data_IF_960276643554
#
_entry.id   IF_960276643554
#
_cell.length_a   1.000
_cell.length_b   1.000
_cell.length_c   1.000
_cell.angle_alpha   90.00
_cell.angle_beta   90.00
_cell.angle_gamma   90.00
#
_symmetry.space_group_name_H-M   'P 1'
#
loop_
_entity.id
_entity.type
_entity.pdbx_description
1 polymer ?
#
# COMPACT_ATOMS: atom_id res chain seq x y z
N UNK A 1 20.96 16.55 16.11
CA UNK A 1 22.23 17.07 15.10
C UNK A 1 21.97 16.45 13.54
N UNK A 2 21.65 15.16 13.02
CA UNK A 2 21.24 14.98 12.24
C UNK A 2 20.08 15.48 10.93
N UNK A 3 18.79 16.01 12.01
CA UNK A 3 17.44 16.50 11.22
C UNK A 3 17.99 17.87 11.21
N UNK A 4 18.68 18.50 12.30
CA UNK A 4 18.89 20.26 11.70
C UNK A 4 19.75 20.56 10.55
N UNK A 5 20.72 19.21 10.18
CA UNK A 5 21.95 19.40 9.56
C UNK A 5 20.80 19.08 7.63
N UNK A 6 20.03 17.91 7.81
CA UNK A 6 19.09 17.69 6.58
C UNK A 6 18.20 18.69 6.82
N UNK A 7 18.03 19.36 7.11
CA UNK A 7 16.93 20.39 7.13
C UNK A 7 17.71 22.01 6.25
N UNK A 8 18.77 22.43 6.79
CA UNK A 8 19.60 23.12 6.63
C UNK A 8 20.28 22.47 5.00
N UNK A 9 20.19 21.06 5.00
CA UNK A 9 20.88 20.97 3.59
C UNK A 9 19.66 21.18 2.76
N UNK A 10 17.97 21.06 2.56
CA UNK A 10 17.46 21.10 2.05
C UNK A 10 17.09 22.64 1.79
N UNK A 11 16.83 23.38 2.43
CA UNK A 11 16.83 24.38 2.64
C UNK A 11 17.69 25.19 1.82
N UNK A 12 18.72 25.01 1.20
CA UNK A 12 19.95 25.84 0.61
C UNK A 12 20.09 24.95 -0.91
N UNK A 13 19.44 23.38 -1.05
CA UNK A 13 19.60 22.90 -2.19
C UNK A 13 18.57 22.44 -2.83
N UNK A 14 17.29 22.26 -3.02
CA UNK A 14 16.48 22.09 -3.05
C UNK A 14 15.07 23.09 -3.33
N UNK A 15 14.63 22.96 -4.75
CA UNK A 15 13.63 24.31 -4.61
C UNK A 15 12.25 23.94 -4.37
N UNK A 16 12.05 22.45 -4.86
CA UNK A 16 10.82 22.26 -4.25
C UNK A 16 10.99 20.84 -3.67
N UNK A 17 9.92 19.90 -2.81
CA UNK A 17 10.03 19.43 -2.06
C UNK A 17 8.47 18.16 -2.09
N UNK A 18 8.67 16.48 -2.59
CA UNK A 18 7.52 16.24 -3.16
C UNK A 18 7.44 15.06 -1.84
N UNK A 19 6.22 15.09 -1.24
CA UNK A 19 5.67 14.04 -0.72
C UNK A 19 4.50 13.19 -1.03
N UNK A 20 4.84 11.38 -0.57
CA UNK A 20 3.66 10.70 -0.68
C UNK A 20 2.26 10.83 0.24
N UNK A 21 2.52 12.05 0.70
CA UNK A 21 1.11 11.73 1.97
C UNK A 21 1.04 13.05 2.58
N UNK A 22 -0.07 13.10 3.03
CA UNK A 22 -0.37 14.64 3.69
C UNK A 22 0.61 14.83 4.98
N UNK A 23 0.62 13.80 5.77
CA UNK A 23 1.29 14.01 6.82
C UNK A 23 2.50 14.46 6.87
N UNK A 24 3.60 14.24 5.83
CA UNK A 24 4.94 14.61 5.62
C UNK A 24 4.84 15.77 5.02
N UNK A 25 3.61 16.74 4.29
CA UNK A 25 3.62 17.68 3.45
C UNK A 25 3.89 18.58 4.58
N UNK A 26 3.04 18.75 6.08
CA UNK A 26 3.22 18.93 7.00
C UNK A 26 3.74 18.86 7.85
N UNK A 27 5.05 18.13 7.75
CA UNK A 27 6.18 18.51 8.61
C UNK A 27 6.92 18.97 7.63
N UNK A 28 7.64 18.46 6.58
CA UNK A 28 8.47 19.26 5.60
C UNK A 28 8.54 21.19 5.18
N UNK A 29 6.86 21.49 5.39
CA UNK A 29 6.66 22.87 5.28
C UNK A 29 7.05 23.25 6.85
N UNK A 30 6.97 23.01 7.78
CA UNK A 30 6.76 23.18 9.25
C UNK A 30 8.83 22.91 9.16
N UNK A 31 9.87 22.73 8.38
CA UNK A 31 10.82 22.27 9.03
C UNK A 31 11.53 23.00 8.14
N UNK A 32 11.32 23.42 6.63
CA UNK A 32 11.98 23.96 5.83
C UNK A 32 11.57 24.86 5.44
N UNK A 33 10.62 25.68 5.12
CA UNK A 33 9.63 26.61 4.42
C UNK A 33 10.08 26.64 2.89
N UNK A 34 9.79 25.00 2.83
CA UNK A 34 9.93 25.30 0.99
C UNK A 34 8.61 24.80 0.53
N UNK A 35 7.98 25.74 -0.73
CA UNK A 35 7.35 24.88 -1.91
C UNK A 35 7.03 23.20 -1.57
N UNK A 36 6.18 22.77 -0.68
CA UNK A 36 6.11 21.20 -0.11
C UNK A 36 4.93 20.67 -1.15
N UNK A 37 4.69 20.10 -2.01
CA UNK A 37 3.49 19.21 -2.85
C UNK A 37 3.45 18.03 -2.44
N UNK A 38 2.15 17.35 -2.22
CA UNK A 38 1.99 15.93 -2.35
C UNK A 38 1.41 15.46 -3.90
N UNK A 39 2.76 14.16 -4.10
CA UNK A 39 2.77 13.73 -5.52
C UNK A 39 2.60 12.61 -5.20
N UNK A 40 2.09 12.05 -5.38
CA UNK A 40 1.54 10.62 -5.02
C UNK A 40 2.39 9.79 -5.75
N UNK A 41 1.84 8.03 -4.74
CA UNK A 41 3.17 7.06 -5.33
C UNK A 41 2.62 6.59 -6.83
N UNK A 42 3.58 6.17 -7.23
CA UNK A 42 3.75 6.25 -8.92
C UNK A 42 3.61 4.68 -8.93
N UNK A 43 2.75 3.75 -9.98
CA UNK A 43 2.42 2.56 -10.40
C UNK A 43 3.25 2.71 -11.89
N UNK A 44 4.24 2.32 -12.42
CA UNK A 44 4.47 2.45 -13.88
C UNK A 44 3.68 1.43 -14.65
N UNK A 45 2.60 1.73 -15.21
CA UNK A 45 1.62 1.07 -15.93
C UNK A 45 1.86 -0.05 -17.36
N UNK A 46 2.89 0.76 -17.65
CA UNK A 46 3.67 0.08 -19.39
C UNK A 46 4.09 -1.30 -19.41
N UNK A 47 5.00 -1.84 -18.11
CA UNK A 47 5.31 -3.24 -18.11
C UNK A 47 4.36 -3.83 -17.71
N UNK A 48 3.00 -3.61 -17.10
CA UNK A 48 2.02 -4.39 -16.95
C UNK A 48 0.84 -4.38 -17.76
N UNK A 49 0.94 -3.87 -19.44
CA UNK A 49 0.24 -4.00 -20.02
C UNK A 49 -0.74 -4.92 -20.47
N UNK A 50 0.24 -6.34 -20.20
CA UNK A 50 -0.48 -7.50 -21.12
C UNK A 50 -0.67 -8.68 -19.54
N UNK A 51 -0.41 -7.75 -18.30
CA UNK A 51 -0.98 -8.95 -17.26
C UNK A 51 -2.47 -8.67 -17.17
N UNK A 52 -3.25 -9.78 -17.62
CA UNK A 52 -4.58 -10.09 -17.35
C UNK A 52 -4.54 -10.04 -15.73
N UNK A 53 -5.61 -9.02 -15.40
CA UNK A 53 -6.14 -9.12 -14.23
C UNK A 53 -7.20 -10.21 -13.61
N UNK A 54 -6.81 -11.34 -12.54
CA UNK A 54 -7.65 -12.47 -12.85
C UNK A 54 -8.81 -11.75 -11.96
N UNK A 55 -9.78 -12.46 -12.10
CA UNK A 55 -11.35 -12.43 -11.24
C UNK A 55 -11.24 -13.23 -9.93
N UNK A 56 -11.82 -12.79 -8.87
CA UNK A 56 -12.06 -13.47 -7.64
C UNK A 56 -11.69 -15.32 -7.94
N UNK A 57 -12.65 -15.86 -8.68
CA UNK A 57 -12.38 -17.36 -8.97
C UNK A 57 -11.33 -17.58 -9.71
N UNK A 58 -11.02 -16.87 -10.34
CA UNK A 58 -9.08 -17.25 -10.82
C UNK A 58 -8.14 -17.27 -9.52
N UNK A 59 -8.23 -16.28 -8.64
CA UNK A 59 -7.73 -15.92 -7.39
C UNK A 59 -7.58 -17.73 -6.32
N UNK A 60 -6.34 -17.54 -5.67
CA UNK A 60 -6.39 -18.39 -4.71
C UNK A 60 -7.21 -17.83 -3.55
N UNK A 61 -7.30 -19.20 -2.79
CA UNK A 61 -8.14 -18.61 -1.17
C UNK A 61 -7.33 -18.28 -0.38
N UNK A 62 -6.07 -17.43 -0.13
CA UNK A 62 -4.82 -17.22 0.19
C UNK A 62 -5.29 -15.72 0.23
N UNK A 63 -4.34 -15.44 1.67
CA UNK A 63 -4.18 -13.63 1.66
C UNK A 63 -2.42 -13.45 1.81
N UNK A 64 -2.70 -12.55 1.98
CA UNK A 64 -1.10 -11.85 1.15
C UNK A 64 -0.78 -10.57 2.46
N UNK A 65 0.18 -10.86 3.15
CA UNK A 65 0.47 -9.17 4.03
C UNK A 65 1.41 -8.86 3.37
N UNK A 66 1.90 -6.85 3.41
CA UNK A 66 2.23 -6.12 2.81
C UNK A 66 3.30 -5.31 3.57
N UNK A 67 4.19 -6.61 4.34
CA UNK A 67 5.36 -6.43 4.86
C UNK A 67 5.61 -7.31 6.00
N UNK A 68 6.97 -6.94 6.56
CA UNK A 68 7.60 -8.14 7.33
C UNK A 68 6.91 -7.51 8.59
N UNK A 69 7.51 -8.19 9.71
CA UNK A 69 7.45 -8.82 11.24
C UNK A 69 8.02 -7.47 11.96
N UNK A 70 8.61 -6.68 11.38
CA UNK A 70 9.25 -5.46 12.26
C UNK A 70 7.97 -4.72 12.18
N UNK A 71 8.56 -4.08 13.34
CA UNK A 71 7.90 -2.92 14.37
C UNK A 71 7.12 -1.89 13.29
N UNK A 72 7.71 -1.26 12.56
CA UNK A 72 7.38 -0.52 11.48
C UNK A 72 6.39 -0.69 10.33
N UNK A 73 6.25 -2.21 9.92
CA UNK A 73 5.56 -2.32 9.04
C UNK A 73 4.38 -3.53 9.71
N UNK A 74 4.22 -3.56 10.89
CA UNK A 74 3.26 -4.07 12.00
C UNK A 74 2.77 -5.20 11.34
N UNK A 75 3.42 -6.21 10.78
CA UNK A 75 3.22 -7.79 10.16
C UNK A 75 2.77 -8.87 11.12
N UNK A 76 2.73 -8.49 12.83
CA UNK A 76 2.05 -8.92 13.41
C UNK A 76 0.51 -8.69 13.50
N UNK A 77 0.09 -7.36 13.00
CA UNK A 77 -1.44 -7.28 13.04
C UNK A 77 -2.19 -7.24 11.40
N UNK A 78 -1.16 -7.51 10.82
CA UNK A 78 -1.54 -7.71 9.58
C UNK A 78 -1.68 -9.45 9.45
N UNK A 79 -0.90 -10.10 10.17
CA UNK A 79 -0.96 -11.05 9.97
C UNK A 79 -2.40 -11.99 10.97
N UNK A 80 -2.34 -11.30 12.00
CA UNK A 80 -3.64 -11.61 12.46
C UNK A 80 -4.83 -11.34 11.86
N UNK A 81 -4.95 -10.37 11.11
CA UNK A 81 -6.08 -9.92 10.35
C UNK A 81 -5.84 -10.95 9.23
N UNK A 82 -5.17 -11.02 9.02
CA UNK A 82 -5.33 -11.86 7.24
C UNK A 82 -5.44 -13.51 7.61
N UNK A 83 -5.10 -13.81 8.97
CA UNK A 83 -5.72 -15.25 9.04
C UNK A 83 -7.00 -15.61 9.76
N UNK A 84 -8.26 -14.38 9.67
CA UNK A 84 -9.42 -14.13 9.34
C UNK A 84 -10.03 -14.90 7.90
N UNK A 85 -8.65 -14.83 6.97
CA UNK A 85 -9.46 -15.30 5.62
C UNK A 85 -9.33 -17.06 5.14
N UNK A 86 -7.82 -16.85 5.42
CA UNK A 86 -7.12 -18.18 5.29
C UNK A 86 -6.00 -18.95 6.37
N UNK A 87 -5.62 -20.20 6.58
CA UNK A 87 -4.59 -20.35 7.24
C UNK A 87 -3.29 -19.65 6.31
N UNK A 88 -3.55 -19.89 5.14
CA UNK A 88 -2.21 -20.01 4.07
C UNK A 88 -1.93 -18.17 4.03
N UNK A 89 -1.54 -17.94 4.85
CA UNK A 89 -0.98 -16.24 4.46
C UNK A 89 0.38 -16.05 3.81
N UNK A 90 0.80 -15.40 2.99
CA UNK A 90 2.03 -14.85 2.22
C UNK A 90 2.47 -13.99 3.02
N UNK A 91 3.46 -13.68 2.91
CA UNK A 91 4.19 -12.38 3.22
C UNK A 91 5.76 -12.21 2.08
N UNK A 92 5.99 -10.96 1.84
CA UNK A 92 6.98 -10.52 1.24
C UNK A 92 8.80 -10.82 1.83
N UNK A 93 9.59 -11.29 1.53
CA UNK A 93 10.55 -11.41 2.41
C UNK A 93 11.60 -10.32 2.30
N UNK A 94 11.54 -9.18 1.57
CA UNK A 94 12.11 -7.87 2.27
C UNK A 94 13.20 -7.76 2.13
N UNK A 95 13.98 -8.61 1.72
CA UNK A 95 15.59 -8.93 1.15
C UNK A 95 16.37 -8.81 2.64
N UNK A 96 15.54 -8.99 3.47
CA UNK A 96 16.24 -8.96 4.98
C UNK A 96 16.26 -11.03 5.47
N UNK A 97 17.02 -10.61 6.47
CA UNK A 97 16.81 -12.58 7.54
C UNK A 97 15.58 -12.06 8.02
N UNK A 98 15.34 -13.74 8.38
CA UNK A 98 14.06 -14.44 8.53
C UNK A 98 13.93 -13.70 10.05
N UNK A 99 12.96 -13.21 10.66
CA UNK A 99 12.59 -13.24 12.14
C UNK A 99 11.75 -14.42 12.74
N UNK A 100 12.13 -15.51 13.58
CA UNK A 100 11.25 -16.39 14.51
C UNK A 100 9.77 -16.40 13.89
N UNK A 101 9.36 -15.29 14.25
CA UNK A 101 7.56 -15.08 14.24
C UNK A 101 7.61 -15.08 12.76
N UNK A 102 8.47 -14.89 11.93
CA UNK A 102 7.72 -15.33 10.28
C UNK A 102 7.84 -16.22 10.12
N UNK A 103 8.41 -17.58 10.83
CA UNK A 103 7.72 -18.87 10.28
C UNK A 103 6.81 -19.14 10.32
N UNK A 104 5.86 -18.81 10.73
CA UNK A 104 4.20 -18.90 10.30
C UNK A 104 3.47 -18.48 9.19
N UNK A 105 4.65 -17.74 8.25
CA UNK A 105 4.09 -17.06 7.17
C UNK A 105 4.31 -17.61 6.03
N UNK A 106 3.86 -18.26 4.70
CA UNK A 106 4.84 -18.41 3.47
C UNK A 106 5.73 -17.55 3.13
N UNK A 107 6.79 -17.64 3.19
CA UNK A 107 7.57 -16.33 2.65
C UNK A 107 7.47 -16.50 0.71
N UNK A 108 7.29 -14.95 0.19
CA UNK A 108 7.76 -14.88 -1.06
C UNK A 108 9.00 -14.03 -1.42
N UNK A 109 10.31 -14.75 -2.15
CA UNK A 109 11.46 -14.31 -2.22
C UNK A 109 11.12 -13.18 -2.78
N UNK A 110 12.29 -12.07 -3.12
CA UNK A 110 12.34 -11.02 -3.64
C UNK A 110 12.89 -11.43 -5.03
N UNK A 111 11.53 -11.27 -6.11
CA UNK A 111 11.55 -10.88 -6.98
C UNK A 111 11.48 -9.60 -8.08
N UNK A 112 12.06 -10.01 -9.02
CA UNK A 112 11.49 -8.35 -10.07
C UNK A 112 9.95 -8.23 -10.31
N UNK A 113 10.12 -6.84 -10.36
CA UNK A 113 8.85 -5.89 -9.84
C UNK A 113 7.29 -6.63 -11.30
N UNK A 114 7.83 -6.88 -11.93
CA UNK A 114 6.64 -7.31 -12.77
C UNK A 114 6.39 -8.88 -12.26
N UNK A 115 7.28 -9.23 -11.96
CA UNK A 115 6.71 -10.87 -11.16
C UNK A 115 5.55 -10.54 -9.93
N UNK A 116 6.57 -9.68 -9.29
CA UNK A 116 5.99 -9.42 -8.58
C UNK A 116 4.56 -9.61 -8.48
N UNK A 117 3.93 -8.74 -9.19
CA UNK A 117 2.60 -8.21 -9.80
C UNK A 117 2.12 -9.49 -10.64
N UNK A 118 2.46 -9.86 -10.88
CA UNK A 118 1.92 -11.48 -11.07
C UNK A 118 1.74 -12.29 -10.57
N UNK A 119 2.86 -11.98 -9.52
CA UNK A 119 2.45 -12.93 -8.18
C UNK A 119 1.10 -13.14 -7.31
N UNK A 120 1.36 -11.15 -7.04
CA UNK A 120 0.41 -10.40 -5.93
C UNK A 120 -0.84 -10.99 -7.13
N UNK A 121 -1.52 -10.77 -8.36
CA UNK A 121 -2.51 -11.26 -8.88
C UNK A 121 -2.99 -12.29 -7.85
N UNK A 122 -2.42 -13.44 -8.10
CA UNK A 122 -2.68 -14.43 -7.76
C UNK A 122 -3.75 -14.86 -6.30
N UNK A 123 -3.18 -13.76 -5.18
CA UNK A 123 -3.89 -13.71 -4.31
C UNK A 123 -5.54 -13.08 -3.94
N UNK A 124 -6.69 -13.97 -3.03
CA UNK A 124 -7.44 -12.83 -2.98
C UNK A 124 -7.41 -11.83 -2.70
N UNK A 125 -7.21 -12.03 -0.70
CA UNK A 125 -7.00 -10.82 0.03
C UNK A 125 -5.63 -10.69 0.17
N UNK A 126 -5.66 -9.01 0.41
CA UNK A 126 -4.65 -8.37 0.68
C UNK A 126 -4.51 -7.72 2.34
N UNK A 127 -3.62 -7.48 2.95
CA UNK A 127 -3.25 -6.94 4.21
C UNK A 127 -2.14 -6.32 4.67
N UNK A 128 -2.50 -5.00 5.61
CA UNK A 128 -1.30 -3.83 4.90
C UNK A 128 -1.75 -3.07 6.69
N UNK A 129 -1.37 -3.67 7.56
CA UNK A 129 -1.55 -2.43 9.22
C UNK A 129 -0.41 -2.26 9.44
N UNK A 130 -0.02 -1.37 8.58
CA UNK A 130 1.35 -0.75 8.71
C UNK A 130 1.01 0.73 9.42
N UNK A 131 1.99 1.28 10.35
CA UNK A 131 1.50 2.26 12.00
C UNK A 131 2.37 3.55 11.55
N UNK A 132 3.42 3.36 10.35
CA UNK A 132 4.07 4.65 9.91
C UNK A 132 3.46 5.20 8.44
N UNK A 133 3.26 6.81 8.44
CA UNK A 133 2.84 7.52 6.98
C UNK A 133 4.26 6.21 5.96
N UNK A 134 3.62 6.12 4.94
CA UNK A 134 4.77 5.86 3.96
C UNK A 134 4.38 5.86 2.85
N UNK A 135 4.87 5.58 1.52
CA UNK A 135 4.05 5.65 0.14
C UNK A 135 3.07 4.86 -0.32
N UNK A 136 3.01 4.06 0.71
CA UNK A 136 1.56 3.41 0.25
C UNK A 136 1.67 2.36 -0.97
N UNK A 137 2.88 1.42 -1.11
CA UNK A 137 3.20 1.02 -2.83
C UNK A 137 2.00 -0.34 -2.88
N UNK A 138 2.59 -1.00 -1.73
CA UNK A 138 1.52 -2.21 -1.48
C UNK A 138 0.24 -2.01 -1.82
N UNK A 139 -0.34 -1.27 -1.08
CA UNK A 139 -1.88 -0.95 -1.23
C UNK A 139 -2.26 -0.27 -2.57
N UNK A 140 -1.17 0.25 -2.94
CA UNK A 140 -1.55 0.94 -4.49
C UNK A 140 -1.58 -0.10 -5.38
N UNK A 141 -0.54 -1.30 -5.52
CA UNK A 141 -0.38 -2.39 -6.20
C UNK A 141 -1.62 -3.32 -6.23
N UNK A 142 -2.17 -3.64 -4.91
CA UNK A 142 -3.28 -4.21 -4.68
C UNK A 142 -4.60 -3.44 -5.49
N UNK A 143 -4.78 -2.37 -5.24
CA UNK A 143 -5.67 -1.47 -6.26
C UNK A 143 -5.67 -1.28 -7.67
N UNK A 144 -4.40 -1.26 -8.03
CA UNK A 144 -4.22 -1.54 -9.65
C UNK A 144 -4.87 -3.08 -10.46
N UNK A 145 -4.68 -3.97 -9.45
CA UNK A 145 -5.01 -5.20 -9.55
C UNK A 145 -6.29 -5.36 -8.78
N UNK A 146 -7.45 -4.71 -8.26
CA UNK A 146 -8.83 -4.97 -7.89
C UNK A 146 -8.73 -5.87 -6.68
N UNK A 147 -7.38 -6.22 -5.92
CA UNK A 147 -7.82 -6.60 -4.36
C UNK A 147 -7.91 -5.55 -3.17
N UNK A 148 -9.05 -6.21 -2.65
CA UNK A 148 -9.12 -5.56 -1.23
C UNK A 148 -8.26 -5.68 -1.00
N UNK A 149 -7.54 -4.86 -0.07
CA UNK A 149 -6.36 -4.59 0.72
C UNK A 149 -6.99 -3.82 2.50
N UNK A 150 -7.24 -4.85 3.70
CA UNK A 150 -7.47 -4.12 4.73
C UNK A 150 -6.12 -3.43 5.49
N UNK A 151 -6.13 -2.37 5.67
CA UNK A 151 -5.43 -0.84 6.06
C UNK A 151 -5.74 -0.22 6.88
N UNK A 152 -4.34 0.54 7.50
CA UNK A 152 -4.91 1.45 8.76
C UNK A 152 -4.46 2.73 7.31
N UNK A 153 -5.58 3.67 8.07
CA UNK A 153 -5.08 4.88 7.80
C UNK A 153 -5.13 5.89 7.64
N UNK A 154 -3.37 5.40 7.98
CA UNK A 154 -2.41 6.43 7.90
C UNK A 154 -1.63 6.55 6.59
N UNK A 155 -2.21 5.64 5.71
CA UNK A 155 -1.49 5.74 4.31
C UNK A 155 -2.36 6.38 3.06
N UNK A 156 -2.13 7.39 2.92
CA UNK A 156 -2.96 8.10 2.02
C UNK A 156 -3.22 7.49 1.01
N UNK A 157 -2.65 6.46 0.43
CA UNK A 157 -3.50 5.26 -0.76
C UNK A 157 -4.31 4.06 -0.04
N UNK A 158 -4.01 4.32 1.09
CA UNK A 158 -5.00 3.07 1.70
C UNK A 158 -6.29 3.56 1.98
N UNK A 159 -6.07 5.05 2.45
CA UNK A 159 -7.38 5.58 2.95
C UNK A 159 -7.94 6.30 1.46
N UNK A 160 -7.32 6.88 0.49
CA UNK A 160 -7.97 7.33 -0.75
C UNK A 160 -8.70 5.79 -1.60
N UNK A 161 -7.67 4.79 -1.81
CA UNK A 161 -8.39 3.92 -2.69
C UNK A 161 -9.07 2.56 -2.14
N UNK A 162 -8.49 2.26 -0.76
CA UNK A 162 -9.31 1.32 -0.02
C UNK A 162 -10.24 1.23 1.43
N UNK A 163 -11.07 2.71 0.99
CA UNK A 163 -11.64 3.12 2.14
C UNK A 163 -12.41 2.34 2.58
N UNK A 164 -13.83 1.49 1.92
CA UNK A 164 -14.75 0.49 2.82
C UNK A 164 -13.75 -0.49 3.61
N UNK A 165 -12.43 -0.62 3.61
CA UNK A 165 -11.80 -1.27 4.32
C UNK A 165 -10.61 -1.20 4.74
N UNK A 166 -10.46 0.51 4.89
CA UNK A 166 -9.88 0.94 5.68
C UNK A 166 -10.19 1.26 7.67
N UNK A 167 -9.21 1.17 8.03
CA UNK A 167 -9.48 1.52 9.53
C UNK A 167 -8.59 2.34 10.45
N UNK A 168 -8.91 2.96 11.42
CA UNK A 168 -8.23 3.42 12.07
C UNK A 168 -6.84 2.80 13.21
N UNK A 169 -5.54 3.52 13.31
CA UNK A 169 -4.41 2.81 13.63
C UNK A 169 -4.58 2.29 15.10
N UNK A 170 -4.68 0.28 15.25
CA UNK A 170 -4.59 -0.14 16.14
C UNK A 170 -6.25 -0.94 16.68
N UNK A 171 -6.96 -0.29 15.30
CA UNK A 171 -8.26 -0.86 15.85
C UNK A 171 -8.37 -2.46 15.12
N UNK A 172 -7.79 -3.50 15.40
CA UNK A 172 -8.11 -4.84 14.88
C UNK A 172 -8.93 -5.42 14.96
N UNK A 173 -9.94 -5.33 16.01
CA UNK A 173 -11.06 -5.33 16.44
C UNK A 173 -11.78 -5.26 14.77
N UNK A 174 -12.03 -4.15 14.15
CA UNK A 174 -12.78 -3.80 13.00
C UNK A 174 -11.95 -4.56 11.67
N UNK A 175 -10.84 -4.60 11.73
CA UNK A 175 -10.20 -5.42 10.71
C UNK A 175 -10.97 -6.18 10.58
N UNK A 176 -10.27 -7.07 11.56
CA UNK A 176 -10.74 -8.45 11.46
C UNK A 176 -12.36 -8.74 11.30
N UNK A 177 -13.28 -7.96 11.69
CA UNK A 177 -14.79 -7.95 11.05
C UNK A 177 -15.12 -7.64 10.11
N UNK A 178 -14.02 -6.92 9.12
CA UNK A 178 -14.08 -6.64 7.32
C UNK A 178 -13.42 -7.84 7.28
N UNK A 179 -12.59 -8.44 7.69
CA UNK A 179 -11.82 -9.86 6.93
C UNK A 179 -12.57 -10.89 6.72
N UNK A 180 -13.54 -11.04 7.73
CA UNK A 180 -14.73 -12.07 7.84
C UNK A 180 -16.02 -11.82 6.71
N UNK A 181 -16.23 -10.28 6.90
CA UNK A 181 -17.19 -9.82 5.73
C UNK A 181 -16.54 -9.69 4.28
N UNK A 182 -15.41 -9.71 4.12
CA UNK A 182 -15.29 -9.69 2.42
C UNK A 182 -14.68 -11.45 2.08
N UNK A 183 -14.36 -12.46 3.03
CA UNK A 183 -14.77 -13.64 3.23
C UNK A 183 -15.56 -14.14 2.73
N UNK A 184 -16.84 -13.76 3.67
CA UNK A 184 -18.55 -14.56 3.55
C UNK A 184 -19.25 -13.60 2.89
N UNK A 185 -19.04 -12.15 2.36
CA UNK A 185 -19.90 -11.80 1.46
C UNK A 185 -19.42 -11.20 -0.03
N UNK A 186 -19.52 -12.53 -0.56
CA UNK A 186 -19.36 -12.13 -1.91
C UNK A 186 -19.54 -11.08 -2.74
N UNK A 187 -20.38 -10.44 -2.61
CA UNK A 187 -21.22 -9.27 -2.81
C UNK A 187 -20.46 -7.73 -2.71
N UNK A 188 -20.28 -8.20 -1.08
CA UNK A 188 -19.32 -6.86 -0.70
C UNK A 188 -17.74 -6.93 -1.38
N UNK A 189 -16.95 -8.03 -1.55
CA UNK A 189 -15.76 -8.46 -1.98
C UNK A 189 -16.16 -7.85 -3.38
N UNK A 190 -16.98 -7.95 -4.04
CA UNK A 190 -17.16 -7.45 -5.40
C UNK A 190 -17.15 -6.19 -5.62
N UNK A 191 -18.31 -5.29 -4.63
CA UNK A 191 -18.16 -3.94 -4.52
C UNK A 191 -17.31 -3.32 -4.35
N UNK A 192 -16.16 -4.13 -2.85
CA UNK A 192 -14.85 -3.30 -2.74
C UNK A 192 -13.86 -3.42 -4.12
N UNK A 193 -13.61 -4.73 -4.83
CA UNK A 193 -12.70 -4.39 -5.69
C UNK A 193 -12.75 -3.77 -6.92
N UNK A 194 -14.10 -3.75 -7.33
CA UNK A 194 -14.82 -2.32 -8.20
C UNK A 194 -14.63 -1.22 -8.17
N UNK A 195 -14.99 -0.58 -6.55
CA UNK A 195 -14.25 0.62 -6.28
C UNK A 195 -13.00 1.03 -6.08
N UNK A 196 -12.23 -0.11 -5.72
CA UNK A 196 -10.51 0.38 -5.61
C UNK A 196 -10.10 0.22 -6.80
N UNK A 197 -10.23 -0.21 -8.19
CA UNK A 197 -9.81 0.02 -9.61
C UNK A 197 -10.43 1.33 -9.80
N UNK A 198 -11.78 1.34 -9.55
CA UNK A 198 -12.63 3.05 -9.73
C UNK A 198 -11.72 4.04 -9.82
N UNK A 199 -11.11 3.56 -8.54
CA UNK A 199 -10.23 4.87 -7.66
C UNK A 199 -9.07 5.15 -8.26
N UNK A 200 -8.66 3.50 -8.01
CA UNK A 200 -6.70 3.72 -9.10
C UNK A 200 -7.18 4.46 -9.87
N UNK A 201 -7.83 4.01 -11.43
CA UNK A 201 -8.38 4.83 -12.27
C UNK A 201 -8.40 6.63 -12.49
N UNK A 202 -9.16 7.07 -11.07
CA UNK A 202 -9.46 8.00 -11.08
C UNK A 202 -8.34 9.14 -10.36
N UNK A 203 -7.49 8.75 -9.66
CA UNK A 203 -6.36 9.29 -8.83
C UNK A 203 -5.08 8.84 -8.94
N UNK A 204 -4.19 7.74 -9.53
CA UNK A 204 -3.53 7.01 -9.49
C UNK A 204 -2.48 6.54 -10.58
N UNK A 205 -3.41 6.85 -12.09
CA UNK A 205 -2.46 6.22 -13.12
C UNK A 205 -1.40 7.47 -13.19
N UNK A 206 -0.47 6.34 -13.75
CA UNK A 206 0.65 7.13 -14.50
C UNK A 206 0.77 8.44 -15.29
N UNK A 207 -1.05 8.73 -15.83
CA UNK A 207 -1.14 10.03 -16.63
C UNK A 207 -1.07 11.08 -15.68
N UNK A 208 -1.78 10.78 -14.76
CA UNK A 208 -2.30 11.37 -13.24
C UNK A 208 -1.00 11.85 -12.81
N UNK A 209 -0.28 11.16 -12.29
CA UNK A 209 0.98 11.34 -11.64
C UNK A 209 1.68 12.35 -12.73
N UNK A 210 2.33 12.14 -14.02
CA UNK A 210 2.64 12.87 -14.63
C UNK A 210 2.53 13.92 -14.64
N UNK A 211 0.67 14.67 -15.29
CA UNK A 211 0.48 15.40 -15.04
C UNK A 211 0.73 16.92 -13.52
N UNK A 212 0.12 16.15 -12.31
CA UNK A 212 0.65 16.53 -11.52
C UNK A 212 2.16 16.80 -11.32
N UNK A 213 2.88 16.14 -11.58
CA UNK A 213 4.33 16.51 -11.65
C UNK A 213 5.20 17.40 -12.18
N UNK A 214 4.35 17.73 -13.81
CA UNK A 214 4.27 18.79 -14.39
C UNK A 214 3.75 20.24 -14.30
N UNK A 215 2.92 20.13 -13.24
CA UNK A 215 1.86 21.20 -13.14
C UNK A 215 2.84 21.91 -12.07
N UNK A 216 3.85 21.54 -11.05
CA UNK A 216 4.77 21.98 -10.28
C UNK A 216 5.66 22.55 -11.26
N UNK A 217 6.59 21.47 -11.64
CA UNK A 217 7.79 21.70 -12.21
C UNK A 217 8.14 22.84 -13.46
N UNK A 218 6.92 23.10 -13.71
CA UNK A 218 7.06 24.24 -15.35
C UNK A 218 6.54 25.66 -14.80
N UNK A 219 6.36 25.90 -13.83
CA UNK A 219 6.12 27.16 -12.79
C UNK A 219 7.53 27.40 -12.63
#
# INVERSE_FOLDING_TARGET
MLLMWYAAAMKQNVDYIFTHNFIDQNYYKGLTNKPTHILQSLLIEDPLKDLEIKTYDQRTNSAIIGGNFSQWYSGFDSYIVAREFSENVAAPSMGRSQHGEEQVVQKVPHIQWKDWMSHLNSFRYAVHMMRTAAAGTFSLNCAYLGIPCIGYSIIDTQSILHKEVTVQVGDIGRARQLACRLRDDREFYDHVSHQVQERYRRFYTEEIFLKKFYEVVSQ
#
